data_IF_870461435621
#
_entry.id   IF_870461435621
#
_cell.length_a   1.000
_cell.length_b   1.000
_cell.length_c   1.000
_cell.angle_alpha   90.00
_cell.angle_beta   90.00
_cell.angle_gamma   90.00
#
_symmetry.space_group_name_H-M   'P 1'
#
loop_
_entity.id
_entity.type
_entity.pdbx_description
1 polymer ?
#
# COMPACT_ATOMS: atom_id res chain seq x y z
N UNK A 1 6.55 2.91 -17.54
CA UNK A 1 5.79 3.34 -16.28
C UNK A 1 5.78 3.97 -15.12
N UNK A 2 4.38 4.41 -14.14
CA UNK A 2 4.92 4.92 -13.51
C UNK A 2 4.09 3.32 -12.20
N UNK A 3 4.79 2.89 -11.23
CA UNK A 3 4.46 1.97 -10.16
C UNK A 3 4.12 2.94 -9.44
N UNK A 4 2.88 1.98 -8.40
CA UNK A 4 2.37 2.53 -7.24
C UNK A 4 2.21 1.82 -5.90
N UNK A 5 2.09 1.83 -4.72
CA UNK A 5 1.63 1.00 -3.96
C UNK A 5 1.05 1.69 -2.96
N UNK A 6 -0.15 1.47 -1.85
CA UNK A 6 -0.77 2.14 -0.68
C UNK A 6 -0.71 1.78 0.27
N UNK A 7 -0.32 2.46 1.51
CA UNK A 7 0.05 2.12 2.77
C UNK A 7 -0.26 3.26 3.74
N UNK A 8 -0.85 2.87 5.09
CA UNK A 8 -0.96 3.78 5.80
C UNK A 8 -2.06 3.27 6.97
N UNK A 9 -2.31 3.79 8.03
CA UNK A 9 -2.20 4.02 9.72
C UNK A 9 -4.00 4.22 9.69
N UNK A 10 -4.22 3.55 10.69
CA UNK A 10 -5.81 4.04 10.73
C UNK A 10 -6.36 3.18 12.14
N UNK A 11 -7.76 3.29 12.67
CA UNK A 11 -8.38 2.77 13.47
C UNK A 11 -9.56 1.63 13.34
N UNK A 12 -9.84 1.05 14.04
CA UNK A 12 -10.97 0.09 14.57
C UNK A 12 -12.14 0.48 15.06
N UNK A 13 -12.34 1.89 15.25
CA UNK A 13 -13.17 2.67 16.20
C UNK A 13 -14.51 2.83 15.12
N UNK A 14 -14.57 3.17 14.10
CA UNK A 14 -15.50 3.15 13.19
C UNK A 14 -15.01 2.29 12.35
N UNK A 15 -16.41 1.40 11.57
CA UNK A 15 -17.03 0.65 10.56
C UNK A 15 -15.70 0.40 9.39
N UNK A 16 -14.73 1.78 9.46
CA UNK A 16 -14.59 2.01 8.19
C UNK A 16 -12.80 1.98 8.33
N UNK A 17 -12.39 1.25 8.45
CA UNK A 17 -10.91 0.79 8.72
C UNK A 17 -9.75 1.29 7.61
N UNK A 18 -9.09 2.38 7.73
CA UNK A 18 -7.66 3.30 7.04
C UNK A 18 -8.28 2.59 5.44
N UNK A 19 -9.74 3.99 5.12
CA UNK A 19 -10.40 3.87 4.09
C UNK A 19 -9.84 4.67 2.71
N UNK A 20 -9.23 5.69 3.56
CA UNK A 20 -8.10 6.52 2.29
C UNK A 20 -7.16 5.72 1.49
N UNK A 21 -6.62 4.62 2.61
CA UNK A 21 -5.94 3.70 1.86
C UNK A 21 -6.78 2.92 0.25
N UNK A 22 -7.81 2.46 0.48
CA UNK A 22 -8.70 2.19 -0.48
C UNK A 22 -8.69 3.11 -1.58
N UNK A 23 -9.08 4.07 -1.20
CA UNK A 23 -9.33 5.77 -1.71
C UNK A 23 -8.16 6.16 -2.83
N UNK A 24 -7.31 5.86 -2.60
CA UNK A 24 -6.02 6.52 -3.26
C UNK A 24 -5.58 5.19 -4.00
N UNK A 25 -5.84 4.08 -3.60
CA UNK A 25 -5.49 2.81 -4.71
C UNK A 25 -6.67 2.70 -5.64
N UNK A 26 -7.98 2.98 -5.70
CA UNK A 26 -8.82 2.99 -6.62
C UNK A 26 -8.24 4.50 -7.26
N UNK A 27 -7.96 5.49 -7.04
CA UNK A 27 -7.04 6.48 -7.86
C UNK A 27 -6.26 6.36 -8.30
N UNK A 28 -5.25 5.84 -7.75
CA UNK A 28 -3.94 5.69 -8.88
C UNK A 28 -3.99 4.40 -9.86
N UNK A 29 -5.07 3.22 -9.74
CA UNK A 29 -5.77 2.29 -10.68
C UNK A 29 -6.65 3.19 -11.95
N UNK A 30 -6.67 4.09 -12.39
CA UNK A 30 -7.39 5.24 -13.00
C UNK A 30 -6.41 5.72 -13.56
N UNK A 31 -5.28 6.12 -13.47
CA UNK A 31 -4.16 6.68 -14.08
C UNK A 31 -3.39 5.97 -14.95
N UNK A 32 -3.88 4.77 -14.67
CA UNK A 32 -3.05 3.54 -15.57
C UNK A 32 -1.32 3.41 -15.34
N UNK A 33 -1.62 3.52 -13.77
CA UNK A 33 0.36 3.23 -13.30
C UNK A 33 -0.02 1.80 -12.77
N UNK A 34 1.22 1.08 -12.54
CA UNK A 34 1.38 0.04 -12.33
C UNK A 34 1.10 -0.54 -11.21
N UNK A 35 -0.08 -1.29 -10.34
CA UNK A 35 -0.15 -1.89 -8.77
C UNK A 35 0.98 -2.62 -8.97
N UNK A 36 2.40 -2.22 -7.77
CA UNK A 36 3.48 -3.06 -7.54
C UNK A 36 3.63 -3.72 -6.24
N UNK A 37 2.96 -3.35 -5.47
CA UNK A 37 2.23 -4.61 -4.21
C UNK A 37 0.77 -4.42 -3.89
N UNK A 38 0.47 -5.73 -2.56
CA UNK A 38 -0.47 -4.79 -2.18
C UNK A 38 -0.42 -3.69 -1.38
N UNK A 39 -1.84 -3.17 -1.03
CA UNK A 39 -2.17 -2.13 0.00
C UNK A 39 -1.79 -2.57 1.29
N UNK A 40 -1.33 -1.63 2.40
CA UNK A 40 -0.72 -2.33 3.71
C UNK A 40 -1.65 -1.26 4.79
N UNK A 41 -2.47 -1.60 5.24
CA UNK A 41 -3.44 -1.43 6.18
C UNK A 41 -3.24 -1.07 7.87
N UNK A 42 -2.62 -0.31 8.72
CA UNK A 42 -1.84 -0.96 9.75
C UNK A 42 -3.10 -0.28 10.97
N UNK A 43 -2.87 -0.68 12.20
CA UNK A 43 -4.04 -0.49 13.23
C UNK A 43 -3.36 0.53 14.01
N UNK A 44 -3.84 2.25 13.80
CA UNK A 44 -2.79 2.57 15.07
C UNK A 44 -1.60 2.79 14.57
N UNK A 45 -0.49 2.11 15.88
CA UNK A 45 1.26 2.34 15.04
C UNK A 45 1.31 0.78 15.13
N UNK A 46 2.84 0.98 14.55
CA UNK A 46 3.17 -0.10 13.36
C UNK A 46 3.91 -0.88 14.48
N UNK A 47 3.33 -2.60 14.85
CA UNK A 47 4.39 -3.09 15.58
C UNK A 47 4.85 -4.15 14.75
N UNK A 48 6.08 -5.02 15.39
CA UNK A 48 6.75 -5.76 14.67
C UNK A 48 6.73 -6.43 13.15
N UNK A 49 5.44 -6.63 12.85
CA UNK A 49 5.06 -7.34 12.07
C UNK A 49 4.29 -6.83 10.84
N UNK A 50 3.64 -5.22 11.18
CA UNK A 50 3.29 -4.05 10.44
C UNK A 50 4.93 -3.98 9.77
N UNK A 51 6.15 -3.62 10.02
CA UNK A 51 7.07 -3.09 9.78
C UNK A 51 7.61 -4.37 8.82
N UNK A 52 7.78 -5.63 9.61
CA UNK A 52 7.74 -6.76 8.00
C UNK A 52 7.05 -6.70 6.60
N UNK A 53 5.45 -6.26 7.25
CA UNK A 53 5.05 -6.51 5.86
C UNK A 53 5.49 -4.90 5.25
N UNK A 54 5.68 -3.82 5.34
CA UNK A 54 5.98 -2.63 5.39
C UNK A 54 7.30 -2.83 3.94
N UNK A 55 8.77 -3.81 5.03
CA UNK A 55 9.97 -4.13 4.40
C UNK A 55 9.52 -4.65 2.87
N UNK A 56 8.57 -5.59 3.35
CA UNK A 56 7.91 -6.65 1.73
C UNK A 56 7.45 -5.69 0.78
N UNK A 57 6.36 -5.07 1.46
CA UNK A 57 5.47 -3.98 0.52
C UNK A 57 6.77 -3.40 -0.50
N UNK A 58 7.59 -2.62 0.54
CA UNK A 58 8.76 -1.53 -0.42
C UNK A 58 9.90 -2.68 -1.53
N UNK A 59 9.82 -4.07 -1.38
CA UNK A 59 10.39 -4.60 -1.66
C UNK A 59 9.74 -5.19 -3.60
N UNK A 60 8.41 -5.24 -3.12
CA UNK A 60 7.56 -5.64 -4.47
C UNK A 60 7.74 -3.97 -5.14
N UNK A 61 7.75 -3.45 -4.68
CA UNK A 61 7.68 -1.91 -5.30
C UNK A 61 8.51 -1.96 -6.35
N UNK A 62 9.98 -2.11 -5.73
CA UNK A 62 11.26 -1.85 -6.53
C UNK A 62 11.61 -3.02 -6.88
N UNK A 63 11.11 -4.50 -6.69
CA UNK A 63 11.10 -5.22 -8.08
C UNK A 63 10.07 -5.17 -9.30
N UNK A 64 9.16 -5.14 -8.91
CA UNK A 64 7.78 -4.46 -9.70
C UNK A 64 8.71 -3.11 -11.06
N UNK A 65 9.25 -2.57 -10.46
CA UNK A 65 9.48 -1.15 -11.03
C UNK A 65 11.07 -1.67 -11.96
N UNK A 66 11.89 -3.00 -11.56
CA UNK A 66 12.45 -2.91 -11.98
C UNK A 66 12.12 -4.32 -13.10
N UNK A 67 11.62 -4.53 -13.14
CA UNK A 67 10.40 -5.84 -14.07
C UNK A 67 9.99 -5.05 -15.17
N UNK A 68 9.57 -4.07 -14.96
CA UNK A 68 9.10 -2.89 -15.98
C UNK A 68 9.96 -2.52 -16.68
N UNK A 69 11.70 -2.07 -16.57
CA UNK A 69 11.80 -1.57 -17.19
C UNK A 69 12.51 -2.85 -18.61
#
# INVERSE_FOLDING_TARGET
GKVYGCCGSGDRFYDDFATSVDDFDKAFAKTGATKGAEDVKIDLAPEEDDIKHLEAFTKQLVEKYQALQ
#
